data_IF_062499380357
#
_entry.id   IF_062499380357
#
_cell.length_a   1.000
_cell.length_b   1.000
_cell.length_c   1.000
_cell.angle_alpha   90.00
_cell.angle_beta   90.00
_cell.angle_gamma   90.00
#
_symmetry.space_group_name_H-M   'P 1'
#
loop_
_entity.id
_entity.type
_entity.pdbx_description
1 polymer ?
#
# COMPACT_ATOMS: atom_id res chain seq x y z
N UNK A 1 7.92 21.68 6.97
CA UNK A 1 8.63 21.05 6.00
C UNK A 1 8.34 19.37 6.82
N UNK A 2 7.55 18.86 6.43
CA UNK A 2 7.84 17.46 6.83
C UNK A 2 8.33 16.52 5.22
N UNK A 3 9.74 15.72 5.59
CA UNK A 3 10.62 15.28 4.46
C UNK A 3 9.46 14.20 4.01
N UNK A 4 9.67 13.66 2.58
CA UNK A 4 8.87 12.18 2.57
C UNK A 4 9.15 11.00 3.36
N UNK A 5 10.51 11.53 3.90
CA UNK A 5 11.33 10.48 5.04
C UNK A 5 10.45 10.28 6.65
N UNK A 6 9.84 11.77 7.29
CA UNK A 6 9.72 11.78 8.11
C UNK A 6 8.52 11.03 8.10
N UNK A 7 7.14 10.95 7.39
CA UNK A 7 5.98 10.22 7.20
C UNK A 7 6.90 8.42 7.43
N UNK A 8 7.61 8.36 7.07
CA UNK A 8 8.33 6.77 7.17
C UNK A 8 8.87 6.53 8.74
N UNK A 9 9.41 7.15 9.41
CA UNK A 9 9.54 7.38 10.77
C UNK A 9 8.81 7.26 11.59
N UNK A 10 7.50 7.76 11.33
CA UNK A 10 6.06 8.19 12.23
C UNK A 10 5.30 7.13 11.82
N UNK A 11 5.73 6.10 10.50
CA UNK A 11 4.57 5.29 10.49
C UNK A 11 4.98 3.62 11.19
N UNK A 12 4.18 2.76 11.42
CA UNK A 12 4.55 1.03 12.05
C UNK A 12 5.54 0.66 10.83
N UNK A 13 6.84 0.05 11.65
CA UNK A 13 7.98 -0.75 11.03
C UNK A 13 7.34 -2.00 10.98
N UNK A 14 7.76 -3.30 9.79
CA UNK A 14 7.79 -3.85 9.83
C UNK A 14 7.95 -5.41 10.23
N UNK A 15 8.88 -5.25 11.35
CA UNK A 15 9.41 -5.89 12.10
C UNK A 15 8.57 -5.35 13.59
N UNK A 16 8.26 -4.63 13.89
CA UNK A 16 7.31 -4.14 15.11
C UNK A 16 6.04 -4.81 14.88
N UNK A 17 5.39 -4.54 13.86
CA UNK A 17 3.82 -5.17 13.32
C UNK A 17 3.40 -6.47 12.89
N UNK A 18 4.79 -6.88 12.28
CA UNK A 18 4.17 -8.45 11.63
C UNK A 18 5.10 -9.47 12.58
N UNK A 19 4.23 -9.56 13.09
CA UNK A 19 4.66 -10.79 14.74
C UNK A 19 5.05 -12.30 14.02
N UNK A 20 4.53 -12.51 13.35
CA UNK A 20 4.49 -14.01 12.84
C UNK A 20 3.38 -14.09 11.16
N UNK A 21 3.64 -14.70 10.89
CA UNK A 21 3.22 -15.83 9.86
C UNK A 21 3.36 -17.34 9.46
N UNK A 22 2.12 -17.70 9.08
CA UNK A 22 2.22 -19.37 8.87
C UNK A 22 1.97 -19.62 7.34
N UNK A 23 2.61 -19.86 6.33
CA UNK A 23 2.17 -20.60 4.82
C UNK A 23 1.64 -21.90 4.95
N UNK A 24 0.66 -22.24 4.44
CA UNK A 24 0.29 -23.87 4.44
C UNK A 24 0.54 -23.73 2.90
N UNK A 25 1.27 -24.64 2.18
CA UNK A 25 1.46 -24.94 0.86
C UNK A 25 1.44 -26.61 0.46
N UNK A 26 0.73 -27.00 -0.20
CA UNK A 26 0.12 -28.80 -0.30
C UNK A 26 -0.07 -29.16 1.57
N UNK A 27 0.69 -30.19 1.47
CA UNK A 27 0.48 -30.81 2.98
C UNK A 27 1.45 -29.96 4.31
N UNK A 28 1.74 -29.28 3.73
CA UNK A 28 2.94 -28.81 4.24
C UNK A 28 2.47 -27.73 5.16
N UNK A 29 3.64 -26.93 5.94
CA UNK A 29 3.76 -25.47 6.53
C UNK A 29 4.72 -24.93 7.14
N UNK A 30 4.77 -23.68 6.40
CA UNK A 30 6.32 -23.15 7.02
C UNK A 30 6.07 -21.75 7.87
N UNK A 31 7.12 -21.53 9.18
CA UNK A 31 6.63 -20.54 9.72
C UNK A 31 7.67 -19.43 9.59
N UNK A 32 7.00 -18.27 8.74
CA UNK A 32 8.33 -17.01 8.78
C UNK A 32 8.72 -16.70 9.62
N UNK A 33 9.56 -16.09 10.03
CA UNK A 33 10.05 -15.28 11.27
C UNK A 33 9.97 -13.82 11.30
N UNK A 34 10.19 -13.01 12.42
CA UNK A 34 9.52 -12.01 12.86
C UNK A 34 9.90 -10.80 11.92
N UNK A 35 8.56 -9.87 11.69
CA UNK A 35 8.34 -10.02 10.06
C UNK A 35 8.19 -10.01 9.09
N UNK A 36 7.88 -11.36 8.83
CA UNK A 36 7.22 -12.93 7.83
C UNK A 36 8.80 -12.73 7.03
N UNK A 37 9.95 -12.56 7.65
CA UNK A 37 10.86 -13.06 6.91
C UNK A 37 10.86 -14.47 6.16
N UNK A 38 10.86 -14.80 5.47
CA UNK A 38 10.51 -16.37 4.76
C UNK A 38 11.33 -16.21 3.26
N UNK A 39 11.87 -17.43 2.50
CA UNK A 39 12.01 -17.28 0.99
C UNK A 39 11.24 -17.26 -0.22
N UNK A 40 9.15 -17.79 0.75
CA UNK A 40 8.71 -17.71 -0.39
C UNK A 40 7.72 -16.44 -0.14
N UNK A 41 7.91 -15.31 0.62
CA UNK A 41 7.66 -14.31 1.13
C UNK A 41 8.63 -13.15 0.28
N UNK A 42 7.63 -12.28 -0.16
CA UNK A 42 8.17 -11.04 -0.30
C UNK A 42 6.96 -9.98 0.24
N UNK A 43 8.20 -8.71 0.99
CA UNK A 43 7.31 -8.08 1.79
C UNK A 43 7.68 -6.90 1.53
N UNK A 44 6.93 -5.82 0.72
CA UNK A 44 7.21 -4.66 0.79
C UNK A 44 6.58 -3.49 1.08
N UNK A 45 7.10 -2.29 1.78
CA UNK A 45 6.75 -1.02 2.34
C UNK A 45 6.52 0.40 1.70
N UNK A 46 5.41 0.39 1.33
CA UNK A 46 5.13 1.68 1.05
C UNK A 46 4.08 2.77 1.96
N UNK A 47 4.55 3.93 1.43
CA UNK A 47 3.90 4.91 2.54
C UNK A 47 2.34 5.27 1.11
N UNK A 48 1.65 5.72 2.88
CA UNK A 48 0.15 6.47 1.97
C UNK A 48 0.21 7.27 2.91
N UNK A 49 -1.08 8.41 2.24
CA UNK A 49 -0.56 10.09 2.88
C UNK A 49 -2.00 9.84 4.00
N UNK A 50 -2.77 9.13 4.36
CA UNK A 50 -3.77 8.71 4.90
C UNK A 50 -3.05 7.68 6.31
N UNK A 51 -2.36 6.56 5.67
CA UNK A 51 -2.46 5.38 6.55
C UNK A 51 -0.69 5.13 6.97
N UNK A 52 -0.30 6.33 6.73
CA UNK A 52 1.67 5.80 6.70
C UNK A 52 2.69 5.26 6.09
N UNK A 53 2.81 4.42 7.07
CA UNK A 53 3.39 3.06 6.63
C UNK A 53 2.51 1.83 6.20
N UNK A 54 2.77 1.47 4.82
CA UNK A 54 1.55 0.19 4.42
C UNK A 54 2.49 -0.66 4.28
N UNK A 55 1.90 -2.12 4.07
CA UNK A 55 3.02 -3.52 3.79
C UNK A 55 2.21 -4.29 2.68
N UNK A 56 2.46 -4.34 1.60
CA UNK A 56 2.31 -5.79 0.63
C UNK A 56 2.88 -6.92 1.02
N UNK A 57 2.29 -8.01 1.04
CA UNK A 57 3.24 -9.10 1.30
C UNK A 57 2.48 -9.59 -0.40
N UNK A 58 3.39 -10.52 -0.95
CA UNK A 58 3.29 -11.11 -2.39
C UNK A 58 4.07 -12.68 -2.42
N UNK A 59 3.74 -13.45 -2.58
CA UNK A 59 4.63 -14.53 -2.64
C UNK A 59 5.49 -14.66 -3.83
N UNK A 60 6.43 -15.33 -3.85
CA UNK A 60 7.52 -15.57 -5.17
C UNK A 60 7.08 -16.63 -6.23
N UNK A 61 7.13 -16.06 -7.33
CA UNK A 61 6.77 -16.25 -8.24
C UNK A 61 6.78 -18.18 -8.52
N UNK A 62 7.89 -18.74 -8.14
CA UNK A 62 7.89 -20.05 -8.09
C UNK A 62 6.93 -20.58 -6.89
N UNK A 63 6.60 -19.70 -6.15
CA UNK A 63 5.71 -20.29 -5.00
C UNK A 63 4.44 -20.28 -5.40
N UNK A 64 3.72 -19.56 -6.34
CA UNK A 64 2.29 -18.97 -6.61
C UNK A 64 1.27 -19.87 -6.57
N UNK A 65 1.87 -21.54 -7.35
CA UNK A 65 0.44 -22.64 -7.89
C UNK A 65 0.84 -23.51 -6.23
N UNK A 66 1.57 -23.33 -5.25
CA UNK A 66 1.78 -24.50 -4.59
C UNK A 66 0.51 -24.14 -3.08
N UNK A 67 0.97 -22.54 -2.63
CA UNK A 67 0.56 -22.16 -1.28
C UNK A 67 -1.27 -22.43 -1.29
N UNK A 68 -1.70 -22.91 -0.48
CA UNK A 68 -3.45 -22.55 -0.25
C UNK A 68 -3.66 -21.23 0.65
N UNK A 69 -2.82 -21.11 1.95
CA UNK A 69 -3.09 -19.69 2.55
C UNK A 69 -2.30 -18.81 3.40
N UNK A 70 -2.68 -17.51 3.66
CA UNK A 70 -1.54 -17.05 4.72
C UNK A 70 -2.03 -16.69 5.68
N UNK A 71 -1.47 -17.07 6.60
CA UNK A 71 -2.22 -16.38 8.14
C UNK A 71 -1.05 -15.50 8.52
N UNK A 72 -1.64 -13.96 8.82
CA UNK A 72 -0.65 -13.33 9.75
C UNK A 72 -1.23 -13.06 10.77
N UNK A 73 -0.14 -12.45 11.95
CA UNK A 73 -0.58 -12.15 13.48
C UNK A 73 0.06 -10.76 13.35
N UNK A 74 -0.40 -9.94 13.44
CA UNK A 74 -0.11 -8.47 13.29
C UNK A 74 -0.62 -8.03 14.81
N UNK A 75 0.38 -7.21 15.10
CA UNK A 75 0.50 -6.17 16.48
C UNK A 75 0.03 -4.38 15.55
N UNK A 76 -0.78 -4.17 16.23
CA UNK A 76 -1.26 -2.76 15.82
C UNK A 76 -0.73 -1.76 16.83
N UNK A 77 0.03 -2.11 17.33
CA UNK A 77 0.41 -0.94 18.51
C UNK A 77 0.13 -1.22 20.18
N UNK A 78 0.51 -0.35 20.77
CA UNK A 78 -0.47 -0.37 22.14
C UNK A 78 -1.29 0.12 22.28
N UNK A 79 -2.37 -0.13 23.07
CA UNK A 79 -3.94 -0.09 23.41
C UNK A 79 -3.86 1.95 23.55
N UNK A 80 -4.93 1.85 23.36
CA UNK A 80 -5.26 3.56 23.14
C UNK A 80 -5.22 4.33 24.78
N UNK A 81 -5.55 2.91 25.75
CA UNK A 81 -5.13 3.36 27.08
C UNK A 81 -3.99 3.51 27.72
N UNK A 82 -2.74 2.82 26.60
CA UNK A 82 -1.70 2.75 27.28
C UNK A 82 -0.90 3.80 28.38
N UNK A 83 -0.94 5.07 27.48
CA UNK A 83 -0.78 6.55 28.30
C UNK A 83 -1.23 7.92 28.27
N UNK A 84 -2.49 8.17 28.73
CA UNK A 84 -2.57 9.39 29.10
C UNK A 84 -2.52 10.89 28.39
N UNK A 85 -0.87 10.01 28.38
CA UNK A 85 -0.23 11.76 27.60
C UNK A 85 0.25 11.16 26.24
N UNK A 86 -0.07 10.36 25.92
CA UNK A 86 0.15 9.86 24.87
C UNK A 86 -0.86 9.29 23.52
N UNK A 87 -2.22 9.99 24.31
CA UNK A 87 -3.58 9.89 23.90
C UNK A 87 -3.76 10.90 22.93
N UNK A 88 -2.70 11.07 21.87
CA UNK A 88 -2.92 11.79 20.41
C UNK A 88 -3.64 11.40 19.72
N UNK A 89 -5.24 12.02 19.95
CA UNK A 89 -6.51 11.73 19.05
C UNK A 89 -6.01 12.39 17.43
N UNK A 90 -5.61 10.86 16.81
CA UNK A 90 -5.23 11.92 15.69
C UNK A 90 -6.98 12.51 15.01
N UNK A 91 -7.09 13.55 14.07
CA UNK A 91 -7.71 13.97 13.94
C UNK A 91 -8.20 12.90 12.75
N UNK A 92 -8.27 12.20 12.02
CA UNK A 92 -9.08 11.08 11.62
C UNK A 92 -9.45 9.61 12.44
N UNK A 93 -9.10 9.61 13.43
CA UNK A 93 -9.84 8.88 14.85
C UNK A 93 -10.77 9.34 14.61
N UNK A 94 -11.07 10.74 14.91
CA UNK A 94 -12.65 11.77 14.99
C UNK A 94 -13.42 11.41 13.77
N UNK A 95 -12.75 10.96 12.70
CA UNK A 95 -14.05 10.87 11.78
C UNK A 95 -14.14 9.35 10.83
N UNK A 96 -13.03 8.23 11.32
CA UNK A 96 -12.62 6.77 10.61
C UNK A 96 -13.49 6.23 12.36
N UNK A 97 -13.39 6.11 13.20
CA UNK A 97 -13.68 5.64 14.48
C UNK A 97 -13.39 4.29 14.68
N UNK A 98 -12.51 3.67 13.74
CA UNK A 98 -12.53 2.66 13.01
C UNK A 98 -10.74 1.82 13.81
N UNK A 99 -10.83 1.23 14.90
CA UNK A 99 -10.03 0.56 15.64
C UNK A 99 -9.58 -0.81 14.53
N UNK A 100 -8.76 -1.04 13.96
CA UNK A 100 -8.10 -2.51 13.29
C UNK A 100 -7.13 -1.83 11.91
N UNK A 101 -7.44 -2.91 11.38
CA UNK A 101 -6.37 -3.04 10.12
C UNK A 101 -7.49 -2.66 8.68
N UNK A 102 -6.78 -2.46 8.10
CA UNK A 102 -7.25 -2.18 6.53
C UNK A 102 -6.32 -3.00 6.25
N UNK A 103 -6.99 -4.17 5.07
CA UNK A 103 -6.81 -5.06 3.93
C UNK A 103 -6.93 -4.72 2.66
N UNK A 104 -6.16 -4.75 1.81
CA UNK A 104 -6.66 -4.65 0.31
C UNK A 104 -5.87 -5.83 -0.69
N UNK A 105 -6.94 -6.81 -1.59
CA UNK A 105 -6.10 -7.50 -2.38
C UNK A 105 -6.38 -7.11 -3.63
N UNK A 106 -4.86 -6.92 -4.06
CA UNK A 106 -4.99 -6.46 -5.40
C UNK A 106 -3.80 -7.22 -6.57
N UNK A 107 -3.55 -7.10 -7.79
CA UNK A 107 -2.80 -7.71 -8.36
C UNK A 107 -1.30 -7.42 -8.10
N UNK A 108 0.29 -8.44 -8.37
CA UNK A 108 0.77 -8.15 -7.98
C UNK A 108 1.92 -7.01 -8.92
N UNK A 109 3.05 -6.52 -8.18
CA UNK A 109 2.94 -5.29 -8.68
C UNK A 109 2.31 -4.35 -8.89
N UNK A 110 1.18 -4.24 -8.47
CA UNK A 110 0.55 -3.12 -8.84
C UNK A 110 0.22 -1.66 -7.50
N UNK A 111 -0.35 -0.60 -7.57
CA UNK A 111 -0.17 -0.05 -6.50
C UNK A 111 -1.41 -0.50 -5.61
N UNK A 112 -0.96 -0.29 -4.48
CA UNK A 112 -2.46 -1.16 -3.75
C UNK A 112 -3.34 0.52 -3.20
N UNK A 113 -4.72 0.27 -3.64
CA UNK A 113 -5.62 1.46 -3.59
C UNK A 113 -6.38 1.04 -2.15
N UNK A 114 -5.90 1.27 -0.85
CA UNK A 114 -6.16 0.87 0.26
C UNK A 114 -7.27 1.56 0.88
N UNK A 115 -7.46 3.11 0.33
CA UNK A 115 -8.77 4.03 0.75
C UNK A 115 -9.88 3.20 -0.05
N UNK A 116 -10.06 3.17 -1.18
CA UNK A 116 -10.89 3.24 -2.26
C UNK A 116 -11.34 1.39 -2.04
N UNK A 117 -10.50 0.24 -2.09
CA UNK A 117 -10.61 -0.98 -2.53
C UNK A 117 -10.50 -1.76 -0.74
N UNK A 118 -9.90 -1.23 0.11
CA UNK A 118 -9.48 -1.83 1.43
C UNK A 118 -10.85 -2.14 2.25
N UNK A 119 -10.37 -3.39 3.12
CA UNK A 119 -11.68 -3.36 3.90
C UNK A 119 -11.15 -3.82 5.57
N UNK A 120 -12.08 -2.82 6.46
CA UNK A 120 -11.82 -2.98 7.76
C UNK A 120 -11.91 -4.52 8.28
N UNK A 121 -10.65 -4.44 9.54
CA UNK A 121 -10.54 -5.95 10.06
C UNK A 121 -10.51 -5.45 11.49
N UNK A 122 -11.43 -5.82 12.33
CA UNK A 122 -11.40 -5.72 13.84
C UNK A 122 -10.32 -6.43 14.49
N UNK A 123 -9.34 -6.19 15.72
CA UNK A 123 -8.55 -6.48 16.22
C UNK A 123 -9.02 -7.65 17.24
N UNK A 124 -8.36 -8.53 17.64
CA UNK A 124 -8.53 -9.44 18.72
C UNK A 124 -9.20 -10.45 18.27
N UNK A 125 -10.07 -10.88 17.15
CA UNK A 125 -10.25 -12.17 16.68
C UNK A 125 -9.50 -12.50 15.28
N UNK A 126 -9.66 -13.36 14.67
CA UNK A 126 -9.27 -14.21 13.33
C UNK A 126 -10.37 -13.57 12.59
N UNK A 127 -9.92 -12.88 11.43
CA UNK A 127 -10.30 -12.55 10.02
C UNK A 127 -9.88 -13.31 9.42
N UNK A 128 -11.15 -14.14 8.35
CA UNK A 128 -10.47 -15.34 7.45
C UNK A 128 -11.31 -14.09 5.92
N UNK A 129 -10.52 -13.93 4.91
CA UNK A 129 -10.41 -13.80 3.90
C UNK A 129 -10.42 -14.43 2.26
N UNK A 130 -11.93 -14.68 1.87
CA UNK A 130 -11.82 -16.02 1.44
C UNK A 130 -11.79 -15.05 -0.16
N UNK A 131 -11.05 -15.11 -1.68
CA UNK A 131 -11.15 -14.63 -2.53
C UNK A 131 -11.45 -15.69 -3.70
N UNK A 132 -11.87 -14.98 -5.04
CA UNK A 132 -11.36 -16.07 -6.29
C UNK A 132 -11.39 -15.15 -7.62
N UNK A 133 -10.33 -15.12 -8.11
CA UNK A 133 -9.63 -13.91 -8.88
C UNK A 133 -10.30 -14.51 -9.95
N UNK A 134 -11.07 -13.10 -10.87
CA UNK A 134 -11.41 -12.85 -11.83
C UNK A 134 -10.74 -12.91 -12.86
N UNK A 135 -10.72 -13.17 -13.85
CA UNK A 135 -9.59 -12.50 -15.16
C UNK A 135 -10.62 -12.06 -16.26
N UNK A 136 -10.34 -10.83 -16.52
CA UNK A 136 -11.65 -10.24 -17.58
C UNK A 136 -10.61 -9.58 -18.90
N UNK A 137 -10.23 -10.76 -19.77
CA UNK A 137 -9.53 -10.41 -21.13
C UNK A 137 -10.34 -9.48 -22.32
N UNK A 138 -10.17 -8.18 -22.30
CA UNK A 138 -10.49 -7.50 -23.36
C UNK A 138 -10.26 -7.56 -24.61
N UNK A 139 -10.94 -7.87 -25.73
CA UNK A 139 -10.04 -7.51 -27.13
C UNK A 139 -10.28 -6.25 -27.53
N UNK A 140 -8.91 -6.20 -29.04
CA UNK A 140 -8.71 -4.91 -29.21
C UNK A 140 -10.06 -4.60 -30.09
N UNK A 141 -9.94 -3.30 -30.17
CA UNK A 141 -11.30 -2.58 -31.27
C UNK A 141 -10.57 -1.30 -31.65
N UNK A 142 -10.96 -1.41 -32.98
CA UNK A 142 -10.47 -0.25 -34.07
C UNK A 142 -10.65 1.07 -33.99
N UNK A 143 -10.81 1.55 -32.90
CA UNK A 143 -11.25 3.08 -32.61
C UNK A 143 -10.68 3.39 -31.37
N UNK A 144 -10.24 1.99 -30.24
CA UNK A 144 -9.63 2.34 -28.93
C UNK A 144 -9.23 1.17 -28.47
N UNK A 145 -8.12 0.46 -29.04
CA UNK A 145 -7.18 -0.80 -28.66
C UNK A 145 -6.58 -0.43 -27.26
N UNK A 146 -6.63 -1.81 -26.92
CA UNK A 146 -5.91 -2.00 -25.33
C UNK A 146 -4.71 -1.77 -25.43
N UNK A 147 -3.97 -1.15 -24.53
CA UNK A 147 -2.42 -1.43 -24.81
C UNK A 147 -2.23 -2.64 -24.69
N UNK A 148 -1.26 -2.91 -25.30
CA UNK A 148 0.13 -4.21 -25.62
C UNK A 148 0.60 -4.68 -24.71
N UNK A 149 0.96 -5.87 -24.14
CA UNK A 149 1.83 -6.07 -22.95
C UNK A 149 3.61 -5.76 -22.92
N UNK A 150 3.56 -5.54 -23.98
CA UNK A 150 4.99 -4.69 -25.00
C UNK A 150 4.77 -3.47 -24.57
N UNK A 151 4.17 -2.74 -24.68
CA UNK A 151 3.80 -1.08 -24.51
C UNK A 151 3.55 -1.29 -23.24
N UNK A 152 2.90 -1.71 -22.40
CA UNK A 152 3.25 -1.56 -20.93
C UNK A 152 4.31 -2.17 -20.21
N UNK A 153 5.24 -2.96 -20.23
CA UNK A 153 6.43 -3.52 -20.02
C UNK A 153 7.50 -2.40 -20.22
N UNK A 154 7.54 -1.41 -20.70
CA UNK A 154 8.02 -0.06 -21.08
C UNK A 154 7.49 1.43 -19.63
N UNK A 155 6.18 0.75 -19.72
CA UNK A 155 5.46 1.90 -18.31
C UNK A 155 6.07 1.74 -17.19
N UNK A 156 6.73 2.15 -16.85
CA UNK A 156 7.06 2.03 -15.25
C UNK A 156 6.06 3.04 -14.56
N UNK A 157 5.16 2.92 -13.68
CA UNK A 157 4.67 3.83 -13.04
C UNK A 157 5.27 4.33 -11.42
N UNK A 158 5.18 5.40 -10.90
CA UNK A 158 5.85 5.77 -9.56
C UNK A 158 5.52 6.13 -8.72
N UNK A 159 5.27 5.89 -7.63
CA UNK A 159 4.84 6.35 -6.21
C UNK A 159 6.01 6.73 -5.12
N UNK A 160 6.54 7.42 -5.26
CA UNK A 160 7.73 7.63 -4.42
C UNK A 160 8.57 6.81 -4.62
N UNK A 161 8.88 5.90 -3.52
CA UNK A 161 10.54 5.08 -3.75
C UNK A 161 9.72 3.78 -4.24
N UNK A 162 8.16 3.38 -4.97
CA UNK A 162 8.08 2.29 -5.35
C UNK A 162 7.65 2.07 -6.59
N UNK A 163 7.99 1.34 -7.70
CA UNK A 163 7.92 1.01 -9.30
C UNK A 163 6.64 0.03 -9.29
N UNK A 164 5.82 0.21 -9.68
CA UNK A 164 3.94 -0.37 -10.44
C UNK A 164 4.55 -0.99 -11.72
N UNK A 165 3.56 -1.95 -12.07
CA UNK A 165 3.38 -2.73 -13.44
C UNK A 165 2.23 -1.33 -13.84
N UNK A 166 1.83 -2.13 -14.84
CA UNK A 166 0.69 -0.66 -15.61
C UNK A 166 -0.49 -0.89 -15.18
N UNK A 167 -1.15 0.03 -14.85
CA UNK A 167 -2.34 0.17 -14.12
C UNK A 167 -3.02 1.21 -14.77
N UNK A 168 -4.44 1.42 -15.27
CA UNK A 168 -5.11 2.45 -15.99
C UNK A 168 -5.61 3.48 -15.21
N UNK A 169 -5.97 3.31 -14.17
CA UNK A 169 -6.03 4.74 -12.96
C UNK A 169 -4.78 5.23 -12.06
N UNK A 170 -3.76 4.51 -11.99
CA UNK A 170 -2.83 4.96 -11.80
C UNK A 170 -1.78 5.65 -12.77
N UNK A 171 -2.55 5.33 -14.48
CA UNK A 171 -1.42 6.11 -15.35
C UNK A 171 -1.81 7.06 -15.34
N UNK A 172 -3.51 7.44 -15.45
CA UNK A 172 -4.18 8.88 -15.39
C UNK A 172 -3.97 9.47 -14.02
N UNK A 173 -3.90 8.79 -12.88
CA UNK A 173 -3.46 9.95 -11.81
C UNK A 173 -2.10 10.49 -11.61
N UNK A 174 -1.58 9.60 -12.43
CA UNK A 174 0.04 10.07 -12.44
C UNK A 174 0.43 11.52 -13.74
N UNK A 175 -0.88 11.12 -14.77
CA UNK A 175 -0.53 12.44 -15.85
C UNK A 175 -1.32 13.56 -15.14
N UNK A 176 -2.36 13.37 -14.30
CA UNK A 176 -2.76 14.76 -13.91
C UNK A 176 -1.72 15.07 -12.52
N UNK A 177 -1.12 14.49 -12.06
CA UNK A 177 -0.05 14.98 -11.08
C UNK A 177 0.98 15.59 -11.36
N UNK A 178 1.27 14.96 -12.93
CA UNK A 178 2.27 16.14 -13.98
C UNK A 178 1.77 16.98 -14.18
N UNK A 179 0.74 17.29 -14.95
CA UNK A 179 -0.13 18.70 -15.08
C UNK A 179 -0.08 19.63 -13.55
N UNK A 180 -0.76 18.90 -12.56
CA UNK A 180 -0.43 19.57 -11.33
C UNK A 180 0.80 20.35 -10.53
N UNK A 181 2.09 19.71 -10.94
CA UNK A 181 3.39 19.92 -10.83
C UNK A 181 3.86 21.15 -12.10
N UNK A 182 3.80 20.61 -13.26
CA UNK A 182 4.20 21.56 -14.29
C UNK A 182 2.97 22.96 -14.23
N UNK A 183 2.10 22.98 -13.49
CA UNK A 183 1.05 24.55 -13.65
C UNK A 183 1.03 25.16 -12.22
N UNK A 184 1.45 24.30 -11.22
CA UNK A 184 1.19 24.41 -9.53
C UNK A 184 2.50 24.67 -8.88
N UNK A 185 3.86 24.04 -9.16
CA UNK A 185 5.04 23.67 -8.72
C UNK A 185 5.14 23.34 -7.28
N UNK A 186 3.43 22.24 -7.26
CA UNK A 186 4.00 20.96 -5.99
C UNK A 186 3.11 20.21 -6.69
N UNK A 187 3.50 19.00 -5.44
CA UNK A 187 2.85 17.54 -5.42
C UNK A 187 1.37 17.72 -4.76
N UNK A 188 0.04 17.34 -5.11
CA UNK A 188 -0.77 16.77 -4.68
C UNK A 188 -0.78 15.68 -3.81
N UNK A 189 -1.30 15.78 -2.84
CA UNK A 189 -0.93 14.53 -1.61
C UNK A 189 -1.93 13.30 -1.63
N UNK A 190 -2.83 13.29 -1.97
CA UNK A 190 -4.22 12.11 -2.80
C UNK A 190 -3.73 11.78 -4.47
N UNK A 191 -2.73 12.30 -4.85
CA UNK A 191 -2.12 11.48 -6.11
C UNK A 191 -0.62 10.82 -6.03
N UNK A 192 -0.56 9.99 -7.20
CA UNK A 192 1.06 9.71 -7.10
C UNK A 192 1.93 10.43 -6.71
N UNK A 193 2.79 10.18 -6.38
CA UNK A 193 3.92 11.07 -6.41
C UNK A 193 5.31 10.93 -6.87
N UNK A 194 5.16 11.66 -8.31
CA UNK A 194 5.77 10.85 -9.41
C UNK A 194 7.80 11.31 -9.20
N UNK A 195 7.62 12.17 -8.26
CA UNK A 195 8.60 13.03 -7.85
C UNK A 195 8.62 12.76 -6.68
N UNK A 196 10.10 12.65 -5.84
CA UNK A 196 10.29 12.54 -4.46
C UNK A 196 10.05 14.37 -3.98
N UNK A 197 9.49 14.50 -3.09
CA UNK A 197 8.97 16.11 -2.60
C UNK A 197 10.10 16.75 -2.16
N UNK A 198 10.38 17.81 -2.48
CA UNK A 198 11.55 18.82 -1.98
C UNK A 198 11.25 20.53 -1.75
N UNK A 199 12.44 20.78 -1.40
CA UNK A 199 12.03 22.47 -1.62
C UNK A 199 12.08 23.56 -2.62
N UNK A 200 12.06 22.77 -4.00
CA UNK A 200 11.71 23.33 -5.29
C UNK A 200 10.26 23.00 -5.55
N UNK A 201 9.85 21.48 -5.40
CA UNK A 201 8.51 20.54 -5.95
C UNK A 201 7.66 20.29 -4.07
N UNK A 202 7.69 21.09 -3.47
CA UNK A 202 6.79 20.72 -1.76
C UNK A 202 5.55 20.05 -2.63
N UNK A 203 4.87 19.49 -1.30
CA UNK A 203 3.73 19.21 -0.92
C UNK A 203 2.76 20.14 -1.59
N UNK A 204 1.67 20.27 -2.00
CA UNK A 204 0.56 21.33 -1.74
C UNK A 204 -0.14 21.62 -0.83
N UNK A 205 -0.23 22.90 -0.27
CA UNK A 205 -0.26 23.35 0.82
C UNK A 205 -0.06 24.72 1.51
N UNK A 206 -0.69 25.04 2.41
CA UNK A 206 -0.44 26.28 2.39
C UNK A 206 0.20 26.37 4.03
N UNK A 207 1.39 26.95 3.88
CA UNK A 207 2.22 26.98 5.51
C UNK A 207 1.72 28.59 6.16
N UNK A 208 0.85 28.32 6.96
CA UNK A 208 0.29 29.44 7.65
C UNK A 208 1.52 29.81 8.64
N UNK A 209 2.26 30.96 8.33
CA UNK A 209 3.55 30.89 9.12
C UNK A 209 2.60 32.36 10.63
N UNK A 210 2.28 31.48 10.89
CA UNK A 210 1.14 32.28 12.51
C UNK A 210 1.92 31.50 13.85
#
# INVERSE_FOLDING_TARGET
NTAANDSILLGHERNESLVECVIKYSSRQALGTKGCHDPMLNVTLFSDPNFFNCMTIEFNEDSWSEVLSLTLIVWLGPDENYDMRHRQGFLYDVFEQAYGLRVAIHEPRTQPKILERGIQTEPGKMNEIKYQPVRFVRENTPKKPCISPEETSHVKLRDLYNEYNYDQELCLDSKVQAMVLEKCGCLYIELPRIAIPNATHPYCGIIDDK
#
